data_IF_803669585106
#
_entry.id   IF_803669585106
#
_cell.length_a   1.000
_cell.length_b   1.000
_cell.length_c   1.000
_cell.angle_alpha   90.00
_cell.angle_beta   90.00
_cell.angle_gamma   90.00
#
_symmetry.space_group_name_H-M   'P 1'
#
loop_
_entity.id
_entity.type
_entity.pdbx_description
1 polymer ?
#
# COMPACT_ATOMS: atom_id res chain seq x y z
N UNK A 1 -12.35 44.90 63.42
CA UNK A 1 -12.66 44.01 62.73
C UNK A 1 -12.18 43.35 61.50
N UNK A 2 -11.32 42.42 62.00
CA UNK A 2 -10.30 41.80 61.12
C UNK A 2 -10.93 40.72 60.31
N UNK A 3 -12.32 40.38 60.35
CA UNK A 3 -13.09 39.62 59.41
C UNK A 3 -12.92 40.16 57.84
N UNK A 4 -12.98 41.08 57.45
CA UNK A 4 -12.41 41.61 55.80
C UNK A 4 -11.05 40.95 55.29
N UNK A 5 -10.12 41.24 55.99
CA UNK A 5 -8.64 41.28 55.85
C UNK A 5 -8.84 39.62 55.06
N UNK A 6 -9.05 38.65 55.58
CA UNK A 6 -8.97 37.36 55.77
C UNK A 6 -9.84 36.32 54.69
N UNK A 7 -11.07 37.65 54.16
CA UNK A 7 -11.82 37.33 53.06
C UNK A 7 -11.42 37.66 52.22
N UNK A 8 -10.69 38.65 52.18
CA UNK A 8 -9.81 39.42 50.85
C UNK A 8 -9.01 38.49 50.19
N UNK A 9 -8.17 38.04 51.04
CA UNK A 9 -6.84 37.40 51.03
C UNK A 9 -7.39 35.78 50.65
N UNK A 10 -8.32 35.11 50.49
CA UNK A 10 -8.95 34.25 49.62
C UNK A 10 -9.06 34.53 48.68
N UNK A 11 -9.71 35.38 48.04
CA UNK A 11 -10.76 35.87 47.03
C UNK A 11 -9.63 36.41 46.03
N UNK A 12 -8.33 36.72 46.39
CA UNK A 12 -7.33 37.10 45.98
C UNK A 12 -6.72 35.85 44.88
N UNK A 13 -6.10 34.41 46.28
CA UNK A 13 -5.23 33.30 45.99
C UNK A 13 -6.63 32.74 44.80
N UNK A 14 -7.77 33.04 45.01
CA UNK A 14 -8.74 32.36 44.13
C UNK A 14 -8.90 32.21 43.58
N UNK A 15 -8.73 33.98 42.85
CA UNK A 15 -8.51 34.62 41.36
C UNK A 15 -7.21 34.46 40.86
N UNK A 16 -6.46 33.96 41.72
CA UNK A 16 -4.77 33.57 41.30
C UNK A 16 -4.67 32.10 40.19
N UNK A 17 -5.42 31.60 41.27
CA UNK A 17 -5.90 30.00 40.97
C UNK A 17 -6.59 29.99 39.96
N UNK A 18 -7.56 31.14 39.37
CA UNK A 18 -8.32 30.67 38.35
C UNK A 18 -7.61 31.39 37.37
N UNK A 19 -6.98 32.31 37.07
CA UNK A 19 -6.06 32.77 35.86
C UNK A 19 -5.01 31.41 35.40
N UNK A 20 -4.55 31.04 36.91
CA UNK A 20 -3.51 29.43 36.19
C UNK A 20 -3.92 28.19 35.85
N UNK A 21 -5.39 28.34 36.01
CA UNK A 21 -6.60 27.01 35.67
C UNK A 21 -6.55 27.49 33.88
N UNK A 22 -6.95 28.94 33.93
CA UNK A 22 -6.90 29.14 32.65
C UNK A 22 -5.75 29.25 31.63
N UNK A 23 -4.93 29.57 32.45
CA UNK A 23 -3.23 29.45 31.21
C UNK A 23 -2.78 27.70 30.90
N UNK A 24 -3.41 26.78 31.80
CA UNK A 24 -3.48 25.60 31.89
C UNK A 24 -4.24 25.04 30.55
N UNK A 25 -5.91 25.40 30.48
CA UNK A 25 -6.94 25.22 29.65
C UNK A 25 -6.28 25.79 28.50
N UNK A 26 -6.05 26.76 28.19
CA UNK A 26 -5.10 27.84 26.83
C UNK A 26 -3.89 26.67 26.26
N UNK A 27 -2.88 26.26 27.23
CA UNK A 27 -2.25 25.49 26.78
C UNK A 27 -2.39 23.69 26.25
N UNK A 28 -3.55 23.25 27.15
CA UNK A 28 -4.31 22.46 27.04
C UNK A 28 -5.15 22.20 25.42
N UNK A 29 -5.88 23.30 25.39
CA UNK A 29 -6.37 23.51 23.42
C UNK A 29 -5.17 23.56 22.52
N UNK A 30 -4.49 24.67 23.01
CA UNK A 30 -4.00 24.35 21.99
C UNK A 30 -3.21 22.93 21.42
N UNK A 31 -2.90 22.23 22.64
CA UNK A 31 -1.96 21.00 22.32
C UNK A 31 -2.96 19.78 21.50
N UNK A 32 -3.89 19.78 21.96
CA UNK A 32 -5.16 19.55 21.91
C UNK A 32 -5.45 19.71 19.70
N UNK A 33 -5.29 21.04 19.72
CA UNK A 33 -5.92 21.47 18.27
C UNK A 33 -4.48 20.88 17.18
N UNK A 34 -3.54 21.31 18.04
CA UNK A 34 -2.09 20.40 17.23
C UNK A 34 -1.91 18.99 17.26
N UNK A 35 -2.43 18.49 18.11
CA UNK A 35 -2.53 16.63 17.80
C UNK A 35 -3.69 16.14 17.09
N UNK A 36 -5.07 17.10 16.86
CA UNK A 36 -5.75 16.86 15.62
C UNK A 36 -5.79 16.91 14.22
N UNK A 37 -4.71 18.14 14.37
CA UNK A 37 -4.19 18.24 12.44
C UNK A 37 -3.15 17.20 12.37
N UNK A 38 -1.91 16.24 13.11
CA UNK A 38 -1.77 15.55 13.02
C UNK A 38 -2.10 14.00 12.66
N UNK A 39 -3.63 14.00 13.24
CA UNK A 39 -4.26 12.81 13.14
C UNK A 39 -5.15 12.03 11.93
N UNK A 40 -5.58 13.20 10.99
CA UNK A 40 -6.20 12.95 9.93
C UNK A 40 -4.71 12.80 8.83
N UNK A 41 -2.93 13.25 9.02
CA UNK A 41 -1.80 12.73 8.48
C UNK A 41 -1.35 11.96 8.69
N UNK A 42 -1.70 11.66 9.68
CA UNK A 42 -1.36 9.71 10.14
C UNK A 42 -2.16 8.96 9.96
N UNK A 43 -3.52 9.18 9.76
CA UNK A 43 -4.49 8.08 8.96
C UNK A 43 -4.38 7.88 7.64
N UNK A 44 -4.14 9.45 6.98
CA UNK A 44 -3.64 9.30 5.12
C UNK A 44 -2.47 8.38 5.24
N UNK A 45 -1.30 8.80 6.30
CA UNK A 45 -0.05 7.86 5.63
C UNK A 45 0.08 6.27 6.19
N UNK A 46 -1.47 5.77 6.99
CA UNK A 46 -1.56 4.27 7.40
C UNK A 46 -2.42 3.81 5.93
N UNK A 47 -3.46 4.61 5.55
CA UNK A 47 -3.87 4.67 4.54
C UNK A 47 -2.95 3.94 2.70
N UNK A 48 -2.13 5.24 2.65
CA UNK A 48 -1.28 5.03 1.30
C UNK A 48 -0.22 3.94 1.64
N UNK A 49 -0.13 3.39 2.87
CA UNK A 49 0.64 2.43 3.14
C UNK A 49 0.12 0.95 2.92
N UNK A 50 -1.39 0.83 3.45
CA UNK A 50 -2.33 -0.01 3.08
C UNK A 50 -2.49 -0.58 1.68
N UNK A 51 -2.54 0.71 1.32
CA UNK A 51 -3.06 1.06 -0.42
C UNK A 51 -1.54 0.56 -1.22
N UNK A 52 -0.71 0.70 -1.11
CA UNK A 52 1.23 -0.23 -1.58
C UNK A 52 1.03 -1.17 -1.13
N UNK A 53 0.91 -1.64 -0.16
CA UNK A 53 0.58 -3.47 0.34
C UNK A 53 -0.21 -4.48 -1.13
N UNK A 54 -1.33 -3.35 -1.20
CA UNK A 54 -2.51 -3.96 -1.51
C UNK A 54 -2.02 -4.04 -3.35
N UNK A 55 -1.03 -2.93 -3.35
CA UNK A 55 -0.73 -2.92 -5.09
C UNK A 55 0.23 -3.57 -5.56
N UNK A 56 1.21 -3.81 -4.39
CA UNK A 56 2.18 -4.87 -4.36
C UNK A 56 1.66 -6.21 -4.77
N UNK A 57 0.51 -6.25 -3.85
CA UNK A 57 -0.01 -7.87 -4.11
C UNK A 57 -0.55 -8.02 -5.41
N UNK A 58 -1.46 -6.98 -5.70
CA UNK A 58 -2.50 -7.04 -6.96
C UNK A 58 -0.98 -7.22 -8.53
N UNK A 59 0.22 -6.67 -7.98
CA UNK A 59 1.38 -7.12 -8.59
C UNK A 59 1.83 -8.50 -8.92
N UNK A 60 1.68 -8.75 -7.89
CA UNK A 60 2.13 -10.21 -7.68
C UNK A 60 1.03 -11.20 -8.57
N UNK A 61 -0.68 -10.96 -8.18
CA UNK A 61 -1.49 -11.91 -8.62
C UNK A 61 -1.51 -10.98 -10.04
N UNK A 62 -1.46 -10.82 -10.73
CA UNK A 62 -1.08 -10.17 -12.62
C UNK A 62 0.16 -11.24 -12.59
N UNK A 63 1.21 -10.77 -12.26
CA UNK A 63 2.46 -12.15 -12.63
C UNK A 63 1.88 -13.49 -12.25
N UNK A 64 1.51 -13.84 -11.16
CA UNK A 64 1.36 -15.06 -11.00
C UNK A 64 0.22 -16.18 -12.49
N UNK A 65 -0.64 -14.88 -12.27
CA UNK A 65 -1.66 -15.16 -13.83
C UNK A 65 -1.20 -15.66 -15.31
N UNK A 66 -0.47 -14.23 -15.52
CA UNK A 66 0.30 -14.35 -16.52
C UNK A 66 1.44 -15.89 -16.37
N UNK A 67 1.89 -16.13 -15.33
CA UNK A 67 2.87 -17.41 -15.87
C UNK A 67 2.15 -18.38 -15.90
N UNK A 68 0.61 -18.66 -15.04
CA UNK A 68 -0.19 -19.88 -15.89
C UNK A 68 -0.66 -20.10 -17.02
N UNK A 69 -1.11 -18.37 -17.65
CA UNK A 69 -1.68 -19.01 -18.86
C UNK A 69 -0.67 -19.07 -19.66
N UNK A 70 0.92 -18.51 -19.67
CA UNK A 70 1.72 -19.08 -20.46
C UNK A 70 2.25 -20.63 -20.18
N UNK A 71 1.85 -21.25 -19.04
CA UNK A 71 2.49 -22.51 -19.16
C UNK A 71 0.90 -23.35 -19.99
N UNK A 72 0.20 -22.77 -20.57
CA UNK A 72 -0.70 -23.28 -21.52
C UNK A 72 0.06 -23.97 -22.79
N UNK A 73 1.43 -22.99 -23.32
CA UNK A 73 1.91 -23.16 -24.20
C UNK A 73 2.06 -24.83 -24.17
N UNK A 74 2.41 -25.40 -26.09
CA UNK A 74 3.08 -26.80 -26.11
C UNK A 74 4.09 -26.91 -25.70
N UNK A 75 4.46 -27.59 -25.12
CA UNK A 75 6.24 -28.05 -24.62
C UNK A 75 7.11 -27.98 -25.85
N UNK A 76 7.81 -26.97 -26.02
CA UNK A 76 8.50 -26.90 -27.34
C UNK A 76 9.12 -25.70 -27.80
N UNK A 77 8.23 -24.45 -27.37
CA UNK A 77 8.92 -23.23 -27.52
C UNK A 77 10.01 -22.53 -26.66
N UNK A 78 10.88 -21.71 -27.10
CA UNK A 78 11.99 -21.67 -26.73
C UNK A 78 11.57 -20.37 -25.51
N UNK A 79 12.04 -20.70 -24.40
CA UNK A 79 11.32 -19.74 -22.80
C UNK A 79 12.48 -19.15 -22.91
N UNK A 80 12.30 -17.00 -23.02
CA UNK A 80 13.50 -16.34 -22.42
C UNK A 80 12.65 -15.36 -21.27
N UNK A 81 13.08 -15.45 -20.14
CA UNK A 81 12.93 -15.37 -18.74
C UNK A 81 11.98 -13.65 -18.70
N UNK A 82 10.92 -13.51 -17.97
CA UNK A 82 10.77 -12.10 -17.00
C UNK A 82 10.31 -10.96 -17.95
N UNK A 83 10.74 -11.02 -19.48
CA UNK A 83 9.96 -9.88 -19.77
C UNK A 83 9.11 -10.81 -20.60
N UNK A 84 8.83 -12.16 -20.77
CA UNK A 84 8.09 -13.15 -20.70
C UNK A 84 6.62 -12.74 -21.12
N UNK A 85 6.57 -12.42 -19.72
CA UNK A 85 5.01 -12.81 -19.48
C UNK A 85 3.63 -12.27 -20.51
N UNK A 86 3.80 -10.95 -21.00
CA UNK A 86 3.15 -10.15 -21.46
C UNK A 86 3.38 -11.64 -23.32
N UNK A 87 4.29 -11.10 -23.59
CA UNK A 87 4.72 -11.67 -25.23
C UNK A 87 4.07 -13.22 -25.29
N UNK A 88 4.18 -13.91 -24.14
CA UNK A 88 3.66 -15.21 -23.84
C UNK A 88 2.61 -15.41 -23.85
N UNK A 89 1.52 -14.05 -22.96
CA UNK A 89 0.18 -14.19 -23.40
C UNK A 89 0.20 -14.03 -24.82
N UNK A 90 0.16 -13.36 -25.62
CA UNK A 90 0.56 -12.70 -27.24
C UNK A 90 1.13 -13.80 -27.86
N UNK A 91 2.01 -14.58 -27.01
CA UNK A 91 2.12 -15.71 -28.07
C UNK A 91 0.79 -17.10 -27.85
N UNK A 92 0.48 -17.39 -26.92
CA UNK A 92 -0.55 -18.02 -26.60
C UNK A 92 -1.67 -17.64 -28.15
N UNK A 93 -2.46 -16.35 -27.67
CA UNK A 93 -3.29 -15.88 -28.81
C UNK A 93 -3.16 -16.56 -30.08
N UNK A 94 -1.68 -16.01 -30.08
CA UNK A 94 -1.18 -16.39 -31.22
C UNK A 94 -1.15 -17.87 -32.16
N UNK A 95 -1.00 -19.15 -30.88
CA UNK A 95 -0.89 -20.30 -31.17
C UNK A 95 -2.26 -20.76 -31.46
N UNK A 96 -3.19 -19.82 -30.72
CA UNK A 96 -4.74 -20.36 -30.81
C UNK A 96 -5.05 -20.25 -32.24
N UNK A 97 -4.62 -18.78 -32.72
CA UNK A 97 -5.36 -18.74 -33.96
C UNK A 97 -4.28 -19.49 -34.80
N UNK A 98 -3.17 -19.96 -35.01
CA UNK A 98 -2.50 -20.49 -35.87
C UNK A 98 -3.83 -22.16 -35.82
N UNK A 99 -3.25 -22.48 -34.68
CA UNK A 99 -4.55 -23.89 -34.35
C UNK A 99 -5.52 -24.36 -35.29
N UNK A 100 -6.16 -22.65 -34.92
CA UNK A 100 -7.77 -22.55 -35.85
C UNK A 100 -7.17 -22.39 -37.08
N UNK A 101 -6.50 -21.70 -37.65
CA UNK A 101 -6.47 -22.08 -39.24
C UNK A 101 -5.85 -22.81 -39.74
N UNK A 102 -4.99 -24.31 -38.74
CA UNK A 102 -4.33 -25.48 -39.57
C UNK A 102 -6.04 -25.96 -39.49
N UNK A 103 -6.73 -26.24 -38.35
CA UNK A 103 -7.98 -26.69 -38.54
C UNK A 103 -9.18 -26.55 -39.41
N UNK A 104 -9.05 -25.34 -39.93
CA UNK A 104 -9.60 -24.99 -41.26
C UNK A 104 -9.18 -25.09 -42.90
N UNK A 105 -8.09 -25.28 -42.72
CA UNK A 105 -7.03 -26.01 -43.27
C UNK A 105 -7.62 -27.70 -43.68
N UNK A 106 -7.57 -28.37 -42.28
CA UNK A 106 -7.97 -29.72 -42.36
C UNK A 106 -9.47 -30.15 -43.17
N UNK A 107 -9.91 -28.68 -42.69
CA UNK A 107 -11.50 -29.11 -43.11
C UNK A 107 -11.66 -28.66 -44.56
N UNK A 108 -10.50 -27.52 -44.87
CA UNK A 108 -10.79 -27.89 -46.66
C UNK A 108 -10.27 -28.81 -47.39
N UNK A 109 -9.07 -29.63 -46.96
CA UNK A 109 -8.45 -30.79 -47.50
C UNK A 109 -9.85 -32.12 -47.75
N UNK A 110 -10.68 -31.94 -46.18
CA UNK A 110 -11.73 -32.69 -46.04
C UNK A 110 -12.65 -32.73 -47.13
N UNK A 111 -13.50 -31.13 -47.57
CA UNK A 111 -14.29 -30.98 -48.73
C UNK A 111 -13.37 -31.47 -49.66
N UNK A 112 -12.10 -31.28 -50.57
CA UNK A 112 -11.51 -31.08 -51.47
C UNK A 112 -11.39 -32.90 -51.86
N UNK A 113 -11.58 -34.07 -50.50
CA UNK A 113 -11.66 -35.28 -50.83
C UNK A 113 -12.78 -35.82 -50.88
N UNK A 114 -14.53 -35.12 -49.99
CA UNK A 114 -15.38 -35.29 -50.50
C UNK A 114 -15.80 -35.78 -52.13
N UNK A 115 -15.44 -33.89 -52.74
CA UNK A 115 -15.30 -34.30 -53.93
C UNK A 115 -14.29 -34.63 -54.90
N UNK A 116 -13.60 -35.14 -54.59
CA UNK A 116 -13.04 -36.28 -55.83
C UNK A 116 -13.37 -37.46 -55.14
N UNK A 117 -14.85 -38.15 -54.57
CA UNK A 117 -15.14 -38.82 -54.08
C UNK A 117 -16.09 -39.27 -54.26
N UNK A 118 -17.36 -38.02 -54.64
CA UNK A 118 -18.06 -37.40 -55.80
C UNK A 118 -17.98 -38.12 -57.20
N UNK A 119 -16.97 -37.45 -57.47
CA UNK A 119 -16.15 -38.27 -59.18
C UNK A 119 -16.31 -39.69 -59.15
N UNK A 120 -15.86 -40.11 -58.43
CA UNK A 120 -15.66 -41.93 -58.23
C UNK A 120 -16.85 -42.48 -58.56
N UNK A 121 -17.96 -42.78 -57.75
CA UNK A 121 -18.91 -43.20 -57.82
C UNK A 121 -20.61 -42.25 -57.36
N UNK A 122 -21.18 -41.49 -58.49
CA UNK A 122 -22.30 -40.63 -58.69
C UNK A 122 -23.20 -40.96 -58.52
N UNK A 123 -23.08 -42.63 -58.39
CA UNK A 123 -24.86 -43.30 -58.49
C UNK A 123 -24.94 -44.31 -57.57
N UNK A 124 -24.25 -44.03 -56.87
CA UNK A 124 -25.05 -44.57 -55.35
C UNK A 124 -25.28 -43.87 -54.43
N UNK A 125 -26.71 -43.91 -54.46
CA UNK A 125 -27.12 -43.08 -53.32
C UNK A 125 -27.09 -42.91 -51.59
N UNK A 126 -26.60 -44.09 -51.34
CA UNK A 126 -26.38 -44.44 -49.99
C UNK A 126 -24.50 -44.01 -49.73
N UNK A 127 -24.01 -43.87 -50.65
CA UNK A 127 -22.71 -43.81 -50.68
C UNK A 127 -22.58 -41.75 -50.83
N UNK A 128 -23.61 -41.20 -51.56
CA UNK A 128 -23.39 -39.78 -52.06
C UNK A 128 -24.22 -38.98 -50.69
N UNK A 129 -25.30 -40.21 -49.71
CA UNK A 129 -25.98 -39.48 -48.81
C UNK A 129 -24.78 -39.25 -47.63
N UNK A 130 -24.20 -39.85 -47.57
CA UNK A 130 -22.35 -40.24 -46.51
C UNK A 130 -21.60 -39.32 -46.98
N UNK A 131 -21.43 -38.82 -48.27
CA UNK A 131 -20.28 -37.64 -48.54
C UNK A 131 -20.88 -36.22 -48.03
N UNK A 132 -22.49 -36.27 -48.37
CA UNK A 132 -22.95 -34.87 -47.94
C UNK A 132 -23.27 -34.50 -46.37
N UNK A 133 -23.40 -35.73 -45.55
CA UNK A 133 -22.84 -35.46 -43.86
C UNK A 133 -21.80 -35.06 -43.95
N UNK A 134 -21.07 -35.47 -44.43
CA UNK A 134 -19.37 -35.28 -44.39
C UNK A 134 -18.75 -33.93 -44.45
N UNK A 135 -19.57 -33.45 -45.55
CA UNK A 135 -19.62 -31.68 -46.33
C UNK A 135 -19.99 -30.72 -45.41
N UNK A 136 -21.19 -31.08 -44.50
CA UNK A 136 -22.41 -30.30 -43.91
C UNK A 136 -21.35 -30.21 -42.20
N UNK A 137 -20.21 -31.40 -41.97
CA UNK A 137 -19.48 -31.68 -40.85
C UNK A 137 -17.98 -30.15 -41.17
N UNK A 138 -17.85 -30.48 -42.35
CA UNK A 138 -16.59 -29.48 -42.72
C UNK A 138 -17.39 -27.74 -42.65
N UNK A 139 -18.35 -27.82 -42.83
CA UNK A 139 -18.80 -26.21 -43.07
C UNK A 139 -19.28 -26.22 -42.02
N UNK A 140 -19.91 -27.16 -40.83
CA UNK A 140 -19.72 -26.96 -39.50
C UNK A 140 -18.61 -26.47 -38.51
N UNK A 141 -17.40 -27.44 -38.59
CA UNK A 141 -16.31 -26.62 -38.64
C UNK A 141 -15.87 -25.31 -38.54
N UNK A 142 -15.79 -24.76 -40.19
CA UNK A 142 -15.72 -23.46 -40.68
C UNK A 142 -16.36 -22.74 -39.77
N UNK A 143 -18.01 -22.38 -39.05
CA UNK A 143 -18.52 -21.95 -38.50
C UNK A 143 -18.04 -22.15 -37.02
N UNK A 144 -17.84 -22.69 -37.23
CA UNK A 144 -17.25 -22.95 -35.37
C UNK A 144 -16.21 -22.05 -35.14
N UNK A 145 -15.01 -22.78 -36.07
CA UNK A 145 -13.79 -22.02 -36.12
C UNK A 145 -13.85 -20.63 -36.74
N UNK A 146 -14.69 -20.13 -36.99
CA UNK A 146 -15.11 -18.21 -37.02
C UNK A 146 -15.37 -17.29 -36.09
N UNK A 147 -15.83 -18.16 -35.02
CA UNK A 147 -16.49 -17.42 -33.91
C UNK A 147 -15.30 -17.24 -32.78
N UNK A 148 -13.59 -18.02 -33.31
CA UNK A 148 -12.51 -18.18 -32.76
C UNK A 148 -11.91 -16.89 -32.82
N UNK A 149 -12.19 -15.94 -34.21
CA UNK A 149 -11.71 -14.35 -34.39
C UNK A 149 -12.26 -13.58 -33.49
N UNK A 150 -13.24 -13.43 -33.04
CA UNK A 150 -13.80 -12.88 -32.27
C UNK A 150 -13.52 -13.04 -31.13
N UNK A 151 -13.02 -13.82 -30.60
CA UNK A 151 -12.58 -14.53 -29.33
C UNK A 151 -11.21 -14.25 -28.87
N UNK A 152 -10.35 -14.36 -29.74
CA UNK A 152 -8.64 -13.91 -30.02
C UNK A 152 -9.05 -12.39 -29.91
N UNK A 153 -9.64 -11.90 -30.94
CA UNK A 153 -9.84 -10.25 -30.31
C UNK A 153 -9.78 -9.59 -28.79
N UNK A 154 -11.43 -10.66 -28.78
CA UNK A 154 -11.34 -10.58 -27.17
C UNK A 154 -10.52 -10.47 -26.18
N UNK A 155 -9.45 -11.57 -26.22
CA UNK A 155 -8.81 -12.41 -25.49
C UNK A 155 -7.31 -11.33 -25.65
N UNK A 156 -7.41 -10.62 -26.41
CA UNK A 156 -5.75 -9.56 -26.66
C UNK A 156 -6.53 -8.22 -26.37
N UNK A 157 -7.56 -7.84 -26.27
CA UNK A 157 -8.00 -6.90 -25.77
C UNK A 157 -8.05 -6.95 -24.14
N UNK A 158 -8.10 -7.66 -23.38
CA UNK A 158 -7.89 -8.37 -21.95
C UNK A 158 -6.17 -8.46 -21.91
N UNK A 159 -5.73 -9.32 -22.65
CA UNK A 159 -4.47 -9.30 -22.61
C UNK A 159 -3.36 -7.74 -22.31
N UNK A 160 -3.74 -6.76 -23.13
CA UNK A 160 -3.30 -5.06 -23.16
C UNK A 160 -3.78 -4.92 -22.03
N UNK A 161 -4.86 -4.73 -21.41
CA UNK A 161 -5.55 -4.30 -20.70
C UNK A 161 -4.55 -4.78 -19.27
N UNK A 162 -4.46 -6.21 -19.16
CA UNK A 162 -3.47 -6.51 -17.60
C UNK A 162 -1.95 -5.43 -17.85
N UNK A 163 -2.05 -6.30 -19.36
CA UNK A 163 0.11 -5.55 -19.41
C UNK A 163 -0.08 -3.98 -18.65
N UNK A 164 -1.32 -3.10 -19.28
CA UNK A 164 -1.40 -1.35 -18.77
C UNK A 164 -1.43 -1.37 -17.15
N UNK A 165 -1.98 -1.97 -16.77
CA UNK A 165 -2.20 -2.42 -15.60
C UNK A 165 -0.69 -2.28 -14.19
N UNK A 166 -0.17 -4.00 -15.54
CA UNK A 166 0.71 -3.91 -14.78
C UNK A 166 1.86 -2.87 -14.60
N UNK A 167 2.20 -2.36 -16.20
CA UNK A 167 3.17 -0.82 -15.98
C UNK A 167 2.95 0.06 -15.36
N UNK A 168 1.49 0.75 -15.03
CA UNK A 168 0.64 1.25 -14.30
C UNK A 168 1.19 1.06 -11.86
N UNK A 169 1.11 -0.21 -11.88
CA UNK A 169 1.24 -0.92 -10.68
C UNK A 169 2.82 -0.92 -10.11
N UNK A 170 3.47 -1.27 -11.40
CA UNK A 170 4.95 -0.98 -11.38
C UNK A 170 5.74 0.47 -10.99
N UNK A 171 5.22 0.94 -12.02
CA UNK A 171 5.17 2.57 -12.55
C UNK A 171 5.15 3.21 -10.68
N UNK A 172 3.95 3.12 -10.01
CA UNK A 172 3.71 3.67 -9.45
C UNK A 172 4.58 2.62 -7.61
N UNK A 173 4.40 1.40 -7.64
CA UNK A 173 5.50 0.71 -7.10
C UNK A 173 7.03 1.48 -6.86
N UNK A 174 7.97 1.60 -8.03
CA UNK A 174 8.86 2.32 -8.26
C UNK A 174 9.04 3.94 -7.61
N UNK A 175 8.00 4.70 -8.12
CA UNK A 175 8.02 6.07 -7.97
C UNK A 175 7.81 6.06 -5.98
N UNK A 176 6.98 5.13 -5.29
CA UNK A 176 7.15 4.93 -4.03
C UNK A 176 8.37 5.22 -3.60
N UNK A 177 9.13 3.47 -3.77
CA UNK A 177 10.54 3.20 -3.54
C UNK A 177 11.88 4.23 -3.45
N UNK A 178 11.53 4.81 -4.72
CA UNK A 178 12.59 6.26 -4.82
C UNK A 178 12.40 7.23 -4.18
N UNK A 179 11.15 7.34 -3.76
CA UNK A 179 10.33 8.91 -2.31
C UNK A 179 11.27 8.28 -1.31
N UNK A 180 10.89 6.96 -0.93
CA UNK A 180 11.48 6.07 0.60
C UNK A 180 12.73 6.39 0.87
N UNK A 181 13.74 6.12 -0.14
CA UNK A 181 15.08 6.14 -0.60
C UNK A 181 15.73 7.59 -0.55
N UNK A 182 14.82 8.42 -0.95
CA UNK A 182 15.21 9.95 -1.02
C UNK A 182 14.80 10.59 0.92
N UNK A 183 13.84 10.36 1.15
CA UNK A 183 13.58 10.41 2.54
C UNK A 183 14.44 9.51 3.40
N UNK A 184 14.96 8.42 3.12
CA UNK A 184 16.14 7.85 3.97
C UNK A 184 17.64 8.75 3.94
N UNK A 185 17.73 9.12 2.81
CA UNK A 185 18.98 9.71 2.35
C UNK A 185 18.88 11.49 3.29
N UNK A 186 18.17 11.90 3.04
CA UNK A 186 17.53 13.31 3.99
C UNK A 186 17.57 12.58 5.64
N UNK A 187 18.42 12.16 6.00
CA UNK A 187 19.15 12.00 7.19
C UNK A 187 19.62 13.40 7.80
N UNK A 188 18.77 14.40 8.96
CA UNK A 188 18.70 15.69 9.04
C UNK A 188 20.14 15.65 9.30
N UNK A 189 20.89 16.58 9.37
CA UNK A 189 22.45 16.44 9.31
C UNK A 189 22.59 16.80 10.58
N UNK A 190 23.61 15.79 11.24
CA UNK A 190 23.71 15.78 12.89
C UNK A 190 24.29 17.19 13.15
N UNK A 191 23.66 18.20 13.96
CA UNK A 191 23.74 19.17 14.53
C UNK A 191 25.21 19.09 15.47
N UNK A 192 26.35 19.77 13.77
CA UNK A 192 27.89 19.46 14.80
C UNK A 192 27.71 20.76 15.80
N UNK A 193 27.05 21.81 16.49
CA UNK A 193 27.44 22.77 17.07
C UNK A 193 28.16 21.39 18.77
N UNK A 194 28.61 22.10 19.30
CA UNK A 194 29.37 21.85 20.57
C UNK A 194 28.40 21.03 21.91
N UNK A 195 27.48 22.42 21.87
CA UNK A 195 26.34 22.33 22.53
C UNK A 195 25.21 21.59 21.94
N UNK A 196 24.95 20.52 21.07
CA UNK A 196 23.98 19.69 20.36
C UNK A 196 24.02 18.72 21.43
N UNK A 197 24.80 18.51 22.90
CA UNK A 197 24.37 17.14 23.73
C UNK A 197 23.31 18.30 25.09
N UNK A 198 22.88 19.10 24.67
CA UNK A 198 22.23 20.31 25.49
C UNK A 198 20.71 20.16 25.09
N UNK A 199 20.43 19.77 23.64
CA UNK A 199 19.25 19.13 23.39
C UNK A 199 18.27 18.44 22.83
N UNK A 200 19.03 17.34 24.13
CA UNK A 200 18.00 16.06 24.33
C UNK A 200 17.13 16.91 25.10
N UNK A 201 15.93 16.13 24.35
CA UNK A 201 14.41 16.41 24.99
C UNK A 201 14.42 15.28 26.70
N UNK A 202 13.32 15.40 27.33
CA UNK A 202 13.86 15.24 28.96
C UNK A 202 13.88 13.62 28.51
N UNK A 203 14.82 12.93 29.52
CA UNK A 203 15.08 11.47 28.89
C UNK A 203 13.98 10.53 29.14
N UNK A 204 13.53 9.43 28.00
CA UNK A 204 13.14 8.57 28.52
C UNK A 204 12.94 7.96 29.79
N UNK A 205 13.98 7.54 29.95
CA UNK A 205 13.64 7.51 31.77
C UNK A 205 13.71 8.61 32.23
N UNK A 206 12.48 9.04 32.84
CA UNK A 206 12.14 9.81 33.70
C UNK A 206 12.67 9.65 35.34
N UNK A 207 12.75 10.86 35.91
CA UNK A 207 13.44 10.97 37.02
C UNK A 207 12.69 10.06 38.02
N UNK A 208 12.66 9.49 38.86
CA UNK A 208 12.18 8.54 39.80
C UNK A 208 10.97 9.56 40.84
N UNK A 209 10.07 9.30 41.19
CA UNK A 209 9.41 10.56 42.17
C UNK A 209 10.07 10.25 43.46
N UNK A 210 10.92 9.62 43.57
CA UNK A 210 12.19 9.76 44.99
C UNK A 210 13.09 10.75 45.08
N UNK A 211 13.43 10.94 43.72
CA UNK A 211 14.51 11.84 42.85
C UNK A 211 14.36 12.99 43.00
N UNK A 212 12.87 13.52 42.59
CA UNK A 212 11.83 14.66 42.54
C UNK A 212 11.86 14.99 44.08
N UNK A 213 11.32 13.72 44.64
CA UNK A 213 11.06 14.57 46.34
C UNK A 213 12.04 14.47 47.03
N UNK A 214 13.45 13.95 46.60
CA UNK A 214 14.52 14.19 47.34
C UNK A 214 15.08 15.58 46.98
N UNK A 215 14.63 16.46 45.80
CA UNK A 215 14.78 17.48 46.01
C UNK A 215 14.20 18.95 46.01
N UNK A 216 12.74 18.26 46.19
CA UNK A 216 11.95 19.51 46.86
C UNK A 216 11.12 18.95 48.29
N UNK A 217 11.77 17.88 49.03
CA UNK A 217 11.73 17.66 50.08
C UNK A 217 12.33 18.98 51.14
N UNK A 218 11.58 19.96 52.13
CA UNK A 218 12.62 20.60 52.92
C UNK A 218 13.40 20.03 54.12
N UNK A 219 14.69 19.13 53.66
CA UNK A 219 15.47 18.90 54.69
C UNK A 219 16.74 18.95 54.10
N UNK A 220 17.20 20.19 54.47
CA UNK A 220 18.34 20.57 55.39
C UNK A 220 19.03 22.09 55.26
N UNK A 221 17.66 22.84 55.49
CA UNK A 221 17.83 24.23 56.42
C UNK A 221 18.24 24.14 57.80
N UNK A 222 19.06 23.21 57.71
CA UNK A 222 19.47 23.26 59.47
C UNK A 222 20.61 23.86 59.65
N UNK A 223 20.73 24.79 60.94
CA UNK A 223 22.23 25.17 60.95
C UNK A 223 22.65 26.79 60.46
N UNK A 224 22.00 27.96 60.75
CA UNK A 224 22.46 29.27 60.93
C UNK A 224 21.46 29.99 61.46
N UNK A 225 21.73 30.20 62.68
CA UNK A 225 20.99 31.47 63.68
C UNK A 225 19.76 31.72 63.85
N UNK A 226 19.14 30.50 64.75
CA UNK A 226 17.44 30.83 65.40
C UNK A 226 17.80 30.40 66.64
N UNK A 227 19.29 30.34 67.24
CA UNK A 227 19.58 30.99 68.84
C UNK A 227 19.80 32.27 68.87
N UNK A 228 19.55 33.00 67.80
CA UNK A 228 21.01 34.35 68.29
C UNK A 228 19.42 35.79 68.37
N UNK A 229 18.34 34.96 68.16
CA UNK A 229 16.78 36.10 67.84
C UNK A 229 16.82 36.12 68.88
N UNK A 230 16.46 35.72 70.02
CA UNK A 230 16.25 35.50 71.80
C UNK A 230 16.92 36.06 72.56
N UNK A 231 18.25 35.94 72.30
CA UNK A 231 19.42 36.76 72.89
C UNK A 231 19.48 38.37 72.91
N UNK A 232 19.01 38.60 71.63
CA UNK A 232 19.03 40.08 70.68
C UNK A 232 18.05 40.71 71.89
N UNK A 233 17.14 40.23 71.91
CA UNK A 233 15.53 40.88 73.00
C UNK A 233 15.89 40.42 74.82
N UNK A 234 16.82 39.93 75.25
CA UNK A 234 17.11 39.30 76.87
C UNK A 234 17.99 40.49 77.42
N UNK A 235 18.72 41.34 76.76
CA UNK A 235 19.46 42.61 77.45
C UNK A 235 18.60 43.81 77.24
N UNK A 236 17.67 44.22 77.95
CA UNK A 236 17.71 45.72 78.61
C UNK A 236 16.37 45.83 79.06
N UNK A 237 16.31 45.20 80.39
CA UNK A 237 15.43 45.84 81.62
C UNK A 237 15.75 47.46 81.30
#
# INVERSE_FOLDING_TARGET
>A
MPIKDETITRCVSAAESADRLREIIENLHSEVSRLTEVAPTTQAVFQVAALKDELEGMAVLISETRAEVAGLLPTGMPHTRLAAASDDLDAVVGATEEAAAQIMTAAEQIQGAIEDLRGLSPSDPEFSSKLEVLDNAAMDIFMACSFQDLTGQRIRKVVHALTYIEDRVLSLTRLWQERTEIAANEAIPADKRADAHLLNGPSMAGLSQTDIDSLLSPAEVQAAQQNNIDALFAVHG
#
